data_IF_902278805437
#
_entry.id   IF_902278805437
#
_cell.length_a   1.000
_cell.length_b   1.000
_cell.length_c   1.000
_cell.angle_alpha   90.00
_cell.angle_beta   90.00
_cell.angle_gamma   90.00
#
_symmetry.space_group_name_H-M   'P 1'
#
loop_
_entity.id
_entity.type
_entity.pdbx_description
1 polymer ?
#
# COMPACT_ATOMS: atom_id res chain seq x y z
N UNK A 1 -24.71 -63.95 -40.04
CA UNK A 1 -23.21 -62.84 -39.09
C UNK A 1 -24.52 -61.91 -38.42
N UNK A 2 -24.03 -61.90 -37.42
CA UNK A 2 -25.03 -60.96 -36.30
C UNK A 2 -23.90 -59.85 -35.84
N UNK A 3 -23.95 -58.63 -36.24
CA UNK A 3 -23.23 -57.54 -35.71
C UNK A 3 -23.87 -57.50 -34.61
N UNK A 4 -22.64 -57.27 -33.23
CA UNK A 4 -23.03 -56.86 -32.01
C UNK A 4 -22.86 -55.25 -31.98
N UNK A 5 -23.67 -54.57 -31.63
CA UNK A 5 -23.32 -52.95 -31.27
C UNK A 5 -23.16 -53.30 -30.03
N UNK A 6 -21.64 -52.48 -29.55
CA UNK A 6 -21.36 -52.25 -28.46
C UNK A 6 -21.87 -50.89 -28.04
N UNK A 7 -22.69 -50.57 -27.30
CA UNK A 7 -22.75 -49.02 -26.78
C UNK A 7 -21.48 -48.70 -25.72
N UNK A 8 -21.01 -47.40 -26.22
CA UNK A 8 -19.75 -47.45 -25.05
C UNK A 8 -20.72 -46.15 -24.23
N UNK A 9 -20.68 -46.24 -23.19
CA UNK A 9 -21.59 -45.16 -21.65
C UNK A 9 -20.50 -44.55 -22.23
N UNK A 10 -20.57 -42.77 -22.36
CA UNK A 10 -20.03 -41.83 -22.32
C UNK A 10 -20.40 -41.45 -20.18
N UNK A 11 -19.50 -41.94 -19.23
CA UNK A 11 -19.67 -41.25 -18.13
C UNK A 11 -19.02 -40.25 -17.95
N UNK A 12 -19.74 -38.83 -18.25
CA UNK A 12 -19.48 -37.38 -18.23
C UNK A 12 -19.65 -37.05 -16.49
N UNK A 13 -18.56 -36.76 -16.35
CA UNK A 13 -17.68 -36.73 -14.52
C UNK A 13 -17.89 -34.93 -14.71
N UNK A 14 -19.23 -34.29 -14.05
CA UNK A 14 -19.03 -32.85 -13.61
C UNK A 14 -18.20 -32.50 -12.79
N UNK A 15 -16.89 -32.34 -13.11
CA UNK A 15 -16.20 -31.39 -12.22
C UNK A 15 -16.58 -29.70 -11.78
N UNK A 16 -17.03 -30.10 -10.56
CA UNK A 16 -17.73 -28.99 -9.83
C UNK A 16 -16.74 -27.83 -9.78
N UNK A 17 -16.63 -26.79 -10.37
CA UNK A 17 -15.61 -25.97 -10.16
C UNK A 17 -16.42 -24.92 -8.59
N UNK A 18 -15.77 -25.60 -7.21
CA UNK A 18 -16.09 -24.36 -6.31
C UNK A 18 -15.13 -23.15 -6.92
N UNK A 19 -16.16 -22.51 -7.01
CA UNK A 19 -15.94 -20.86 -6.88
C UNK A 19 -16.02 -20.11 -5.26
N UNK A 20 -14.33 -20.24 -4.93
CA UNK A 20 -14.11 -19.48 -3.76
C UNK A 20 -14.56 -18.32 -3.93
N UNK A 21 -15.83 -18.19 -3.27
CA UNK A 21 -15.94 -16.53 -2.83
C UNK A 21 -15.26 -16.29 -1.93
N UNK A 22 -14.02 -14.98 -2.67
CA UNK A 22 -13.22 -14.16 -1.73
C UNK A 22 -14.10 -13.15 -1.23
N UNK A 23 -14.32 -13.42 -0.02
CA UNK A 23 -14.97 -12.30 1.20
C UNK A 23 -13.85 -10.83 1.07
N UNK A 24 -14.16 -10.27 0.11
CA UNK A 24 -13.85 -8.94 0.26
C UNK A 24 -13.83 -8.14 1.70
N UNK A 25 -12.78 -8.28 2.19
CA UNK A 25 -12.47 -7.56 4.06
C UNK A 25 -13.55 -6.39 3.21
N UNK A 26 -15.00 -5.78 3.70
CA UNK A 26 -15.72 -4.83 3.39
C UNK A 26 -15.16 -3.76 4.58
N UNK A 27 -14.81 -2.65 3.69
CA UNK A 27 -14.70 -1.56 4.48
C UNK A 27 -15.38 -1.17 5.04
N UNK A 28 -15.35 -0.85 6.53
CA UNK A 28 -16.06 -0.18 7.84
C UNK A 28 -17.38 1.14 7.60
N UNK A 29 -18.37 0.35 7.19
CA UNK A 29 -19.86 1.44 6.66
C UNK A 29 -19.46 2.65 7.57
N UNK A 30 -19.04 3.02 8.69
CA UNK A 30 -18.85 3.96 9.43
C UNK A 30 -17.67 4.92 8.77
N UNK A 31 -16.85 4.36 7.35
CA UNK A 31 -15.68 5.03 7.10
C UNK A 31 -16.44 6.20 5.71
N UNK A 32 -16.40 7.44 6.09
CA UNK A 32 -17.25 8.14 4.92
C UNK A 32 -16.66 7.64 3.42
N UNK A 33 -16.95 7.80 2.23
CA UNK A 33 -15.97 8.19 1.06
C UNK A 33 -15.46 9.17 1.20
N UNK A 34 -14.12 8.83 0.52
CA UNK A 34 -12.89 9.99 0.13
C UNK A 34 -13.58 11.16 -0.73
N UNK A 35 -13.58 12.45 -0.26
CA UNK A 35 -13.88 13.34 -1.10
C UNK A 35 -12.92 14.46 -1.76
N UNK A 36 -12.69 14.06 -2.96
CA UNK A 36 -11.38 15.04 -3.62
C UNK A 36 -11.27 16.35 -3.31
N UNK A 37 -10.57 17.00 -2.78
CA UNK A 37 -10.27 18.35 -2.79
C UNK A 37 -9.62 19.32 -4.13
N UNK A 38 -10.12 20.18 -4.44
CA UNK A 38 -9.68 20.93 -5.94
C UNK A 38 -8.45 22.01 -5.46
N UNK A 39 -7.15 22.09 -6.06
CA UNK A 39 -5.89 23.32 -5.82
C UNK A 39 -5.65 22.60 -5.39
N UNK A 40 -5.14 21.29 -4.95
CA UNK A 40 -3.80 20.72 -4.26
C UNK A 40 -2.58 20.16 -5.39
N UNK A 41 -1.41 21.00 -4.79
CA UNK A 41 -0.38 20.78 -5.95
C UNK A 41 0.60 21.26 -4.56
N UNK A 42 2.22 20.21 -5.37
CA UNK A 42 3.26 20.53 -4.66
C UNK A 42 3.99 19.29 -4.37
N UNK A 43 5.20 19.37 -3.95
CA UNK A 43 6.26 18.48 -3.59
C UNK A 43 6.16 17.70 -2.14
N UNK A 44 6.54 16.06 -2.19
CA UNK A 44 6.22 15.56 -1.16
C UNK A 44 7.77 14.77 -1.61
N UNK A 45 8.43 15.07 0.25
CA UNK A 45 9.06 14.02 -0.12
C UNK A 45 9.49 13.01 0.91
N UNK A 46 9.72 11.39 0.34
CA UNK A 46 9.58 10.44 1.61
C UNK A 46 10.63 9.71 1.21
N UNK A 47 11.72 9.67 2.68
CA UNK A 47 12.85 9.08 3.22
C UNK A 47 12.44 8.29 4.29
N UNK A 48 12.99 6.57 3.98
CA UNK A 48 13.28 6.03 4.74
C UNK A 48 12.83 4.46 4.41
N UNK A 49 12.42 3.68 5.30
CA UNK A 49 11.88 2.08 4.75
C UNK A 49 12.49 1.65 3.25
N UNK A 50 13.41 0.76 3.01
CA UNK A 50 13.63 0.09 2.21
C UNK A 50 12.44 -1.16 1.70
N UNK A 51 11.92 -1.69 3.10
CA UNK A 51 10.82 -3.17 3.14
C UNK A 51 9.74 -2.00 2.47
N UNK A 52 9.28 -0.82 2.78
CA UNK A 52 7.95 -0.26 2.56
C UNK A 52 8.09 0.44 1.22
N UNK A 53 9.33 0.41 0.33
CA UNK A 53 9.49 1.41 -0.52
C UNK A 53 8.53 1.03 -2.07
N UNK A 54 8.00 -0.57 -1.99
CA UNK A 54 7.05 -0.99 -3.06
C UNK A 54 5.75 0.04 -2.43
N UNK A 55 5.19 -0.53 -1.41
CA UNK A 55 4.23 0.22 -0.82
C UNK A 55 4.20 1.49 -0.97
N UNK A 56 5.22 2.34 -0.55
CA UNK A 56 4.67 3.79 -0.76
C UNK A 56 5.28 4.27 -2.48
N UNK A 57 5.50 3.20 -3.43
CA UNK A 57 5.39 3.77 -4.64
C UNK A 57 4.06 3.48 -4.94
N UNK A 58 3.12 2.41 -4.73
CA UNK A 58 2.12 1.94 -5.03
C UNK A 58 1.32 3.19 -4.50
N UNK A 59 1.69 3.31 -3.31
CA UNK A 59 0.23 4.76 -2.93
C UNK A 59 0.70 6.05 -3.61
N UNK A 60 1.95 6.32 -3.99
CA UNK A 60 2.20 7.70 -4.79
C UNK A 60 1.72 7.52 -6.14
N UNK A 61 1.70 6.38 -6.65
CA UNK A 61 0.92 6.55 -7.86
C UNK A 61 -0.50 6.74 -7.59
N UNK A 62 -1.24 6.14 -6.86
CA UNK A 62 -2.60 5.93 -6.56
C UNK A 62 -2.91 7.72 -6.15
N UNK A 63 -2.32 8.20 -5.19
CA UNK A 63 -2.26 9.82 -4.52
C UNK A 63 -2.05 10.50 -6.33
N UNK A 64 -0.84 10.03 -7.54
CA UNK A 64 -1.03 10.81 -8.01
C UNK A 64 -2.05 10.78 -9.46
N UNK A 65 -2.77 9.97 -9.21
CA UNK A 65 -3.81 10.23 -9.95
C UNK A 65 -5.27 10.86 -9.44
N UNK A 66 -4.97 11.25 -7.95
CA UNK A 66 -6.17 11.80 -7.71
C UNK A 66 -5.56 13.38 -7.26
N UNK A 67 -4.16 13.95 -7.89
CA UNK A 67 -3.33 14.84 -7.73
C UNK A 67 -2.45 15.01 -7.98
N UNK A 68 -2.54 15.00 -9.85
CA UNK A 68 -1.17 14.89 -10.62
C UNK A 68 -0.64 16.55 -10.79
N UNK A 69 -1.10 17.44 -10.15
CA UNK A 69 0.36 18.28 -9.72
C UNK A 69 0.86 18.11 -8.41
N UNK A 70 1.16 16.86 -7.85
CA UNK A 70 1.99 16.48 -6.89
C UNK A 70 2.46 15.46 -7.25
N UNK A 71 3.70 16.05 -6.77
CA UNK A 71 5.15 15.26 -7.11
C UNK A 71 5.49 15.01 -6.28
N UNK A 72 5.79 13.51 -6.20
CA UNK A 72 6.05 12.39 -4.64
C UNK A 72 7.43 11.67 -4.98
N UNK A 73 8.42 12.37 -4.48
CA UNK A 73 9.89 11.40 -4.34
C UNK A 73 10.36 10.60 -3.25
N UNK A 74 10.48 9.33 -3.64
CA UNK A 74 10.62 8.27 -2.80
C UNK A 74 11.96 8.18 -2.84
N UNK A 75 13.06 7.82 -1.55
CA UNK A 75 13.92 7.49 -1.39
C UNK A 75 14.02 6.36 -0.43
N UNK A 76 14.15 4.83 -0.51
CA UNK A 76 14.50 3.91 -0.12
C UNK A 76 16.07 4.03 0.49
N UNK A 77 15.89 4.20 2.19
CA UNK A 77 17.35 4.13 2.44
C UNK A 77 17.59 3.45 4.07
N UNK A 78 16.63 2.56 4.13
CA UNK A 78 16.34 2.28 5.16
C UNK A 78 15.71 3.06 6.33
N UNK A 79 15.07 2.38 7.30
CA UNK A 79 14.46 2.52 8.51
C UNK A 79 15.02 3.88 9.35
N UNK A 80 16.15 3.70 9.49
CA UNK A 80 17.07 4.68 10.31
C UNK A 80 17.34 6.02 9.57
N UNK A 81 17.08 6.29 8.32
CA UNK A 81 17.37 7.77 7.56
C UNK A 81 15.82 8.28 8.29
N UNK A 82 14.44 7.87 8.15
CA UNK A 82 13.50 8.54 8.34
C UNK A 82 13.16 9.90 9.49
N UNK A 83 14.16 9.51 10.96
CA UNK A 83 14.30 10.20 12.09
C UNK A 83 14.81 11.28 11.19
N UNK A 84 16.32 11.28 11.19
CA UNK A 84 16.87 12.56 11.18
C UNK A 84 16.06 13.35 10.21
N UNK A 85 15.88 13.07 8.74
CA UNK A 85 15.42 13.99 7.42
C UNK A 85 14.28 14.31 7.98
N UNK A 86 13.06 13.42 9.05
CA UNK A 86 11.78 14.40 9.77
C UNK A 86 12.19 15.20 10.49
N UNK A 87 13.00 15.06 11.45
CA UNK A 87 13.86 16.39 12.19
C UNK A 87 14.06 17.48 11.61
N UNK A 88 14.94 17.10 10.49
CA UNK A 88 15.80 18.41 9.82
C UNK A 88 14.90 19.03 8.90
N UNK A 89 13.80 18.24 8.62
CA UNK A 89 12.32 18.72 7.76
C UNK A 89 12.93 18.48 6.75
N UNK A 90 13.78 18.12 5.97
CA UNK A 90 14.53 17.36 4.71
C UNK A 90 13.20 16.33 3.97
N UNK A 91 12.33 15.75 4.86
CA UNK A 91 11.08 15.04 4.06
C UNK A 91 10.08 15.35 4.96
N UNK A 92 8.97 14.68 4.43
CA UNK A 92 7.60 15.10 4.82
C UNK A 92 7.32 13.59 5.32
N UNK A 93 7.59 13.15 4.54
CA UNK A 93 7.29 11.33 5.16
C UNK A 93 8.42 10.35 5.67
N UNK A 94 8.04 9.69 6.87
CA UNK A 94 9.28 9.07 7.38
C UNK A 94 8.71 7.70 7.35
N UNK A 95 8.31 6.64 6.21
CA UNK A 95 8.41 5.51 6.33
C UNK A 95 9.38 4.93 6.84
N UNK A 96 8.53 3.85 8.00
CA UNK A 96 9.63 2.69 9.10
C UNK A 96 9.05 1.39 9.16
N UNK A 97 9.69 0.62 9.17
CA UNK A 97 9.28 -0.67 9.53
C UNK A 97 9.66 -0.97 10.54
N UNK A 98 9.97 0.01 12.03
CA UNK A 98 10.04 -0.30 13.26
C UNK A 98 9.82 0.91 14.20
N UNK A 99 9.27 0.48 14.98
CA UNK A 99 9.39 1.97 15.96
C UNK A 99 10.18 3.22 15.65
N UNK A 100 10.38 4.36 16.32
CA UNK A 100 10.83 5.13 16.86
C UNK A 100 11.94 4.54 17.98
N UNK A 101 13.52 4.95 17.98
CA UNK A 101 14.27 4.74 19.15
C UNK A 101 13.87 5.77 20.02
N UNK A 102 14.06 6.11 21.44
CA UNK A 102 14.19 6.67 22.21
C UNK A 102 14.94 8.12 22.00
N UNK A 103 15.97 7.78 21.63
CA UNK A 103 17.17 9.40 21.34
C UNK A 103 16.64 9.76 19.81
N UNK A 104 15.86 9.11 19.00
CA UNK A 104 15.00 9.50 18.02
C UNK A 104 14.08 10.43 18.22
N UNK A 105 13.46 9.63 19.27
CA UNK A 105 12.20 10.32 19.26
C UNK A 105 12.61 11.49 20.59
N UNK A 106 13.29 11.73 21.34
CA UNK A 106 13.97 12.61 21.83
C UNK A 106 14.33 13.82 21.39
N UNK A 107 15.50 13.87 19.94
CA UNK A 107 15.75 14.89 18.81
C UNK A 107 14.87 15.55 18.80
N UNK A 108 13.36 14.72 18.02
CA UNK A 108 12.25 15.35 17.33
C UNK A 108 11.56 16.18 18.29
N UNK A 109 11.78 15.88 19.75
CA UNK A 109 10.97 16.35 20.17
C UNK A 109 11.83 18.26 21.11
N UNK A 110 12.78 17.55 21.13
CA UNK A 110 13.58 18.65 21.59
C UNK A 110 13.30 20.09 20.31
N UNK A 111 13.44 19.59 19.19
CA UNK A 111 13.10 20.51 17.69
C UNK A 111 12.07 20.95 17.62
N UNK A 112 10.49 20.30 17.85
CA UNK A 112 9.30 20.64 17.68
C UNK A 112 8.41 20.55 18.90
N UNK A 113 8.98 20.10 20.31
CA UNK A 113 8.06 20.82 21.23
C UNK A 113 7.17 19.42 21.41
N UNK A 114 6.95 18.40 21.18
CA UNK A 114 5.74 17.08 21.02
C UNK A 114 6.86 16.34 20.21
N UNK A 115 5.74 15.38 21.16
CA UNK A 115 6.23 13.80 20.21
C UNK A 115 5.63 13.31 19.06
#
# INVERSE_FOLDING_TARGET
MKLKRVMAALTFVAAGVATANAVAAGVDPAIQPYVKTTGVSGNLSSVGSDTLANLMTLWAEAYKKEYPNVNIQIQAAGSSTAPPAITEGTANLGPMSRKMKDNELAAFEQKYGYK
#
